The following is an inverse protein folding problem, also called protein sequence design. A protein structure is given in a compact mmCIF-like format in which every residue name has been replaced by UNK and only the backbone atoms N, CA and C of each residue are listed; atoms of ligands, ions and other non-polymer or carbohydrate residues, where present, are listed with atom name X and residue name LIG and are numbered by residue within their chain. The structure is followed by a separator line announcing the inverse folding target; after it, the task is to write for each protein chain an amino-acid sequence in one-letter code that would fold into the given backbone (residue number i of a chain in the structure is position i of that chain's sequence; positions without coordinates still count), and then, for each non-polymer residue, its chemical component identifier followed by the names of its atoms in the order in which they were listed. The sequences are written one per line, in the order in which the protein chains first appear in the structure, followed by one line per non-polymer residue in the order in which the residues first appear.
data_IF_395891140777
#
_entry.id   IF_395891140777
#
_cell.length_a   1.000
_cell.length_b   1.000
_cell.length_c   1.000
_cell.angle_alpha   90.00
_cell.angle_beta   90.00
_cell.angle_gamma   90.00
#
_symmetry.space_group_name_H-M   'P 1'
#
loop_
_entity.id
_entity.type
_entity.pdbx_description
1 polymer ?
#
# COMPACT_ATOMS: atom_id res chain seq x y z
N UNK A 1 -9.73 31.71 24.04
CA UNK A 1 -9.21 30.79 24.10
C UNK A 1 -9.61 29.55 23.66
N UNK A 2 -8.42 28.76 23.29
CA UNK A 2 -9.40 26.98 22.78
C UNK A 2 -8.74 26.47 24.40
N UNK A 3 -9.37 25.58 24.56
CA UNK A 3 -9.35 24.45 25.64
C UNK A 3 -7.98 23.66 25.31
N UNK A 4 -7.55 23.19 26.73
CA UNK A 4 -6.16 22.10 26.07
C UNK A 4 -6.58 21.10 25.58
N UNK A 5 -7.62 20.66 25.77
CA UNK A 5 -8.36 19.33 24.95
C UNK A 5 -8.46 19.62 23.52
N UNK A 6 -9.07 21.13 23.06
CA UNK A 6 -9.11 21.24 21.84
C UNK A 6 -8.20 21.12 21.32
N UNK A 7 -6.81 21.75 21.61
CA UNK A 7 -5.13 21.86 21.55
C UNK A 7 -4.90 20.24 20.78
N UNK A 8 -4.92 19.89 21.91
CA UNK A 8 -4.51 18.28 22.05
C UNK A 8 -5.01 17.70 20.88
N UNK A 9 -6.53 17.62 20.45
CA UNK A 9 -7.30 17.20 19.37
C UNK A 9 -6.86 17.55 18.13
N UNK A 10 -6.22 18.99 17.92
CA UNK A 10 -5.68 19.82 16.67
C UNK A 10 -4.36 18.76 16.37
N UNK A 11 -3.44 18.79 17.32
CA UNK A 11 -2.55 18.29 17.54
C UNK A 11 -2.27 16.73 17.24
N UNK A 12 -3.18 15.93 17.39
CA UNK A 12 -3.36 14.58 17.16
C UNK A 12 -3.95 14.71 15.84
N UNK A 13 -5.16 15.25 15.76
CA UNK A 13 -5.49 15.14 13.98
C UNK A 13 -4.15 15.51 13.60
N UNK A 14 -3.23 16.37 13.57
CA UNK A 14 -2.10 17.25 12.53
C UNK A 14 -1.39 15.82 12.54
N UNK A 15 -0.32 15.20 13.59
CA UNK A 15 -0.11 14.01 13.43
C UNK A 15 -0.74 12.51 12.42
N UNK A 16 -1.86 12.66 13.04
CA UNK A 16 -2.54 11.48 12.00
C UNK A 16 -2.44 11.87 10.62
N UNK A 17 -2.72 12.69 9.75
CA UNK A 17 -2.96 13.65 8.53
C UNK A 17 -1.03 13.27 8.29
N UNK A 18 -0.10 13.75 8.96
CA UNK A 18 1.46 13.30 8.13
C UNK A 18 1.53 12.33 8.36
N UNK A 19 0.94 11.23 9.38
CA UNK A 19 1.25 9.88 9.76
C UNK A 19 0.80 9.15 8.32
N UNK A 20 -0.23 9.06 7.94
CA UNK A 20 -1.34 8.97 6.61
C UNK A 20 -0.82 9.13 5.50
N UNK A 21 -0.48 10.22 5.44
CA UNK A 21 0.54 11.12 3.79
C UNK A 21 1.63 9.79 3.72
N UNK A 22 2.22 9.86 5.05
CA UNK A 22 3.41 9.39 4.82
C UNK A 22 3.58 7.74 4.13
N UNK A 23 2.76 6.73 4.76
CA UNK A 23 2.23 5.81 4.30
C UNK A 23 1.22 5.64 2.88
N UNK A 24 0.69 6.79 2.57
CA UNK A 24 -0.27 6.64 1.27
C UNK A 24 1.14 6.85 0.09
N UNK A 25 2.02 7.33 0.38
CA UNK A 25 3.10 7.73 -0.25
C UNK A 25 3.86 6.67 -0.48
N UNK A 26 4.18 6.08 0.34
CA UNK A 26 5.06 4.44 0.79
C UNK A 26 4.00 3.58 -0.40
N UNK A 27 3.07 3.40 -0.04
CA UNK A 27 2.05 2.88 -0.70
C UNK A 27 1.79 2.90 -1.96
N UNK A 28 1.62 4.37 -3.18
CA UNK A 28 1.79 4.70 -4.06
C UNK A 28 3.32 3.97 -4.37
N UNK A 29 4.16 4.41 -4.10
CA UNK A 29 5.80 4.08 -4.83
C UNK A 29 5.51 2.47 -4.65
N UNK A 30 5.03 1.92 -3.62
CA UNK A 30 5.30 -0.04 -3.74
C UNK A 30 4.54 -0.07 -4.81
N UNK A 31 3.53 0.46 -5.34
CA UNK A 31 2.87 -0.10 -6.78
C UNK A 31 3.01 0.14 -7.78
N UNK A 32 3.70 1.71 -7.48
CA UNK A 32 4.50 1.74 -9.05
C UNK A 32 5.25 0.98 -9.34
N UNK A 33 6.06 0.50 -8.71
CA UNK A 33 7.60 -0.06 -8.33
C UNK A 33 7.01 -1.59 -9.08
N UNK A 34 5.98 -2.23 -8.18
CA UNK A 34 5.51 -3.53 -8.85
C UNK A 34 4.84 -3.84 -10.04
N UNK A 35 4.02 -2.49 -10.50
CA UNK A 35 3.19 -2.21 -11.65
C UNK A 35 3.69 -1.94 -12.80
N UNK A 36 4.71 -0.94 -12.82
CA UNK A 36 5.43 -0.51 -13.80
C UNK A 36 7.17 -1.22 -13.98
N UNK A 37 7.08 -2.61 -13.73
CA UNK A 37 8.67 -3.22 -13.96
C UNK A 37 8.13 -4.02 -15.43
N UNK A 38 9.34 -3.58 -15.93
CA UNK A 38 9.40 -4.22 -17.28
C UNK A 38 9.51 -5.79 -17.58
N UNK A 39 9.46 -6.09 -18.43
CA UNK A 39 8.87 -8.05 -18.57
C UNK A 39 10.34 -8.72 -18.71
N UNK A 40 11.36 -7.93 -18.87
CA UNK A 40 12.85 -9.08 -18.75
C UNK A 40 12.77 -8.94 -17.05
N UNK A 41 12.29 -8.18 -15.96
CA UNK A 41 13.00 -7.88 -15.04
C UNK A 41 11.24 -8.94 -14.59
N UNK A 42 10.76 -9.16 -14.74
CA UNK A 42 9.39 -9.02 -14.46
C UNK A 42 8.45 -10.45 -15.41
N UNK A 43 6.99 -10.25 -14.58
CA UNK A 43 6.00 -11.09 -15.10
C UNK A 43 5.06 -10.64 -16.19
N UNK A 44 4.41 -11.39 -17.41
CA UNK A 44 3.90 -10.85 -18.46
C UNK A 44 2.30 -11.26 -17.62
N UNK A 45 1.53 -10.14 -17.91
CA UNK A 45 0.34 -10.00 -17.92
C UNK A 45 -0.96 -9.96 -19.18
N UNK A 46 -0.84 -10.89 -19.60
CA UNK A 46 -1.93 -10.76 -21.18
C UNK A 46 -2.91 -10.11 -20.47
N UNK A 47 -4.05 -10.35 -19.51
CA UNK A 47 -4.47 -10.12 -19.50
C UNK A 47 -4.66 -8.84 -19.03
N UNK A 48 -3.82 -8.13 -17.82
CA UNK A 48 -4.17 -7.17 -17.56
C UNK A 48 -4.55 -7.56 -15.85
N UNK A 49 -5.15 -8.33 -15.37
CA UNK A 49 -5.77 -9.21 -14.05
C UNK A 49 -4.78 -9.04 -13.01
N UNK A 50 -3.45 -9.56 -13.65
CA UNK A 50 -2.53 -9.49 -12.36
C UNK A 50 -2.19 -8.13 -11.94
N UNK A 51 -1.87 -6.91 -12.69
CA UNK A 51 -1.29 -6.02 -12.83
C UNK A 51 -3.09 -5.22 -12.12
N UNK A 52 -3.87 -5.04 -12.25
CA UNK A 52 -5.28 -4.35 -12.41
C UNK A 52 -5.50 -5.17 -10.44
N UNK A 53 -4.85 -6.11 -10.10
CA UNK A 53 -5.14 -6.54 -8.83
C UNK A 53 -4.08 -6.00 -8.12
N UNK A 54 -2.86 -5.53 -8.52
CA UNK A 54 -2.16 -4.50 -7.38
C UNK A 54 -2.29 -3.22 -6.74
N UNK A 55 -2.65 -3.19 -5.45
CA UNK A 55 -2.85 -1.93 -5.19
C UNK A 55 -2.66 -2.22 -3.47
N UNK A 56 -3.26 -0.67 -2.70
CA UNK A 56 -2.43 -0.64 -0.84
C UNK A 56 -3.85 -0.11 -0.72
N UNK A 57 -3.72 -0.30 0.87
CA UNK A 57 -4.50 0.28 1.87
C UNK A 57 -3.79 0.94 2.87
N UNK A 58 -4.41 2.02 3.38
CA UNK A 58 -3.85 2.68 5.10
C UNK A 58 -5.09 2.81 5.91
N UNK A 59 -4.79 1.53 6.69
CA UNK A 59 -6.03 1.51 8.06
C UNK A 59 -5.46 2.04 9.18
N UNK A 60 -6.18 2.19 10.08
CA UNK A 60 -6.33 2.77 11.46
C UNK A 60 -6.56 1.81 12.33
N UNK A 61 -6.27 1.20 12.72
CA UNK A 61 -6.97 -0.26 14.20
C UNK A 61 -8.17 -1.05 13.26
N UNK A 62 -7.84 -1.53 12.17
CA UNK A 62 -9.02 -2.49 11.90
C UNK A 62 -9.66 -1.86 10.42
N UNK A 63 -10.00 -0.37 10.54
CA UNK A 63 -10.43 0.85 9.58
C UNK A 63 -9.61 1.32 8.27
N UNK A 64 -10.33 1.17 7.65
CA UNK A 64 -10.05 1.47 6.29
C UNK A 64 -9.94 3.26 6.19
N UNK A 65 -9.01 3.96 6.24
CA UNK A 65 -8.59 5.11 6.08
C UNK A 65 -8.54 5.92 3.92
N UNK A 66 -7.58 5.53 3.74
CA UNK A 66 -7.57 5.23 2.06
C UNK A 66 -6.86 4.46 1.66
N UNK A 67 -7.86 4.15 0.28
CA UNK A 67 -6.65 2.84 -0.46
C UNK A 67 -7.01 3.48 -2.30
N UNK A 68 -5.79 2.51 -2.84
CA UNK A 68 -5.90 3.04 -3.75
C UNK A 68 -6.60 2.88 -4.87
N UNK A 69 -7.23 3.31 -5.95
CA UNK A 69 -7.90 3.08 -7.11
C UNK A 69 -7.95 1.17 -7.69
N UNK A 70 -7.33 0.79 -7.43
CA UNK A 70 -6.99 -0.61 -8.27
C UNK A 70 -7.52 -0.67 -9.92
N UNK A 71 -6.37 0.42 -10.39
CA UNK A 71 -6.30 1.02 -11.58
C UNK A 71 -6.31 -0.18 -12.52
N UNK A 72 -7.68 -0.32 -13.44
CA UNK A 72 -7.85 -1.38 -14.05
C UNK A 72 -6.35 -1.29 -15.58
N UNK A 73 -6.33 -2.69 -15.71
CA UNK A 73 -4.92 -2.75 -17.22
C UNK A 73 -5.74 -3.25 -18.12
N UNK A 74 -5.56 -3.24 -19.44
CA UNK A 74 -6.22 -3.75 -21.08
C UNK A 74 -7.80 -4.45 -20.07
N UNK A 75 -7.85 -5.76 -20.33
CA UNK A 75 -9.31 -6.06 -19.86
C UNK A 75 -9.38 -6.53 -18.06
N UNK A 76 -8.49 -6.32 -17.26
CA UNK A 76 -8.11 -6.52 -16.12
C UNK A 76 -9.32 -6.10 -15.36
N UNK A 77 -10.26 -5.60 -15.08
CA UNK A 77 -11.44 -5.99 -14.52
C UNK A 77 -11.89 -6.62 -12.89
N UNK A 78 -11.55 -8.03 -13.54
CA UNK A 78 -11.32 -9.02 -12.37
C UNK A 78 -10.46 -9.03 -11.79
N UNK A 79 -9.47 -8.46 -11.99
CA UNK A 79 -8.19 -8.58 -11.11
C UNK A 79 -8.20 -6.86 -10.25
N UNK A 80 -8.81 -6.40 -10.63
CA UNK A 80 -9.21 -4.37 -10.08
C UNK A 80 -10.29 -5.07 -8.61
N UNK A 81 -11.03 -6.07 -9.26
CA UNK A 81 -12.18 -6.20 -8.37
C UNK A 81 -11.55 -7.33 -6.90
N UNK A 82 -10.69 -8.27 -7.10
CA UNK A 82 -10.25 -9.11 -6.56
C UNK A 82 -8.80 -9.02 -5.62
N UNK A 83 -8.08 -7.59 -6.31
CA UNK A 83 -7.49 -6.92 -5.46
C UNK A 83 -7.55 -5.91 -4.68
N UNK A 84 -9.19 -5.34 -4.82
CA UNK A 84 -9.25 -4.26 -4.03
C UNK A 84 -10.11 -5.30 -2.60
N UNK A 85 -10.93 -6.49 -2.89
CA UNK A 85 -11.34 -7.39 -1.73
C UNK A 85 -10.63 -8.10 -1.22
N UNK A 86 -9.55 -8.01 -1.59
CA UNK A 86 -8.80 -8.75 -0.74
C UNK A 86 -7.87 -8.04 0.28
N UNK A 87 -7.52 -7.11 -0.07
CA UNK A 87 -6.69 -5.78 0.33
C UNK A 87 -7.55 -5.44 1.48
N UNK A 88 -9.22 -4.69 1.20
CA UNK A 88 -9.96 -4.83 2.69
C UNK A 88 -10.20 -5.90 3.50
N UNK A 89 -9.92 -7.39 3.36
CA UNK A 89 -10.32 -8.16 4.04
C UNK A 89 -8.84 -8.06 5.07
N UNK A 90 -7.69 -8.49 4.46
CA UNK A 90 -6.53 -8.08 5.34
C UNK A 90 -6.46 -6.69 5.80
N UNK A 91 -6.99 -5.71 5.20
CA UNK A 91 -6.66 -4.50 5.73
C UNK A 91 -7.78 -4.55 7.45
N UNK A 92 -8.72 -5.07 7.09
CA UNK A 92 -10.03 -5.50 8.60
C UNK A 92 -9.23 -5.83 9.67
N UNK A 93 -8.86 -7.15 9.29
CA UNK A 93 -7.57 -7.65 10.51
C UNK A 93 -6.59 -7.15 10.79
N UNK A 94 -5.83 -5.98 10.32
CA UNK A 94 -5.20 -5.62 11.30
C UNK A 94 -4.71 -4.63 11.87
N UNK A 95 -5.45 -4.92 13.19
CA UNK A 95 -5.42 -3.89 14.39
C UNK A 95 -4.64 -3.22 14.95
N UNK A 96 -3.11 -3.41 14.28
CA UNK A 96 -2.09 -1.69 14.69
C UNK A 96 -2.57 -0.53 15.09
N UNK A 97 -2.26 0.09 15.41
CA UNK A 97 -2.74 1.59 15.12
C UNK A 97 -2.74 2.10 13.82
N UNK A 98 -1.51 2.07 12.99
CA UNK A 98 -1.44 2.04 11.72
C UNK A 98 -0.79 1.11 11.09
N UNK A 99 -1.53 0.57 9.55
CA UNK A 99 -1.06 -0.49 9.05
C UNK A 99 -1.44 0.36 7.17
N UNK A 100 0.04 -0.65 6.49
CA UNK A 100 0.11 -0.13 5.19
C UNK A 100 -0.08 -1.61 4.66
N UNK A 101 -1.01 -1.83 3.64
CA UNK A 101 -1.58 -3.34 2.92
C UNK A 101 -1.27 -3.00 1.87
N UNK A 102 -0.27 -4.30 1.40
CA UNK A 102 -0.38 -4.26 -0.09
C UNK A 102 -0.16 -5.30 -0.63
N UNK A 103 -1.22 -5.49 -1.88
CA UNK A 103 -1.42 -6.90 -2.23
C UNK A 103 -1.33 -6.69 -4.29
N UNK A 104 -1.16 -8.42 -4.54
CA UNK A 104 -0.92 -8.82 -5.69
C UNK A 104 -2.46 -9.94 -5.52
N UNK A 105 -4.16 -9.77 -6.13
CA UNK A 105 -4.70 -9.96 -5.60
C UNK A 105 -5.57 -11.03 -6.06
N UNK A 106 -4.64 -11.34 -7.46
CA UNK A 106 -4.82 -12.71 -8.36
C UNK A 106 -4.31 -14.05 -7.46
N UNK A 107 -5.22 -15.39 -7.74
CA UNK A 107 -4.76 -16.49 -7.36
C UNK A 107 -3.55 -16.54 -7.82
N UNK A 108 -2.92 -16.29 -9.20
CA UNK A 108 -1.85 -16.97 -9.28
C UNK A 108 -0.63 -16.08 -9.30
N UNK A 109 -0.40 -15.32 -8.32
CA UNK A 109 0.39 -14.10 -8.39
C UNK A 109 1.78 -15.37 -7.98
N UNK A 110 1.43 -15.86 -6.63
CA UNK A 110 2.42 -16.12 -6.39
C UNK A 110 2.97 -18.04 -7.00
N UNK A 111 2.36 -18.23 -7.69
CA UNK A 111 2.95 -19.36 -8.95
C UNK A 111 3.71 -18.52 -9.57
N UNK A 112 3.38 -17.34 -10.04
CA UNK A 112 4.57 -16.61 -11.30
C UNK A 112 5.67 -16.20 -10.66
N UNK A 113 5.73 -16.07 -8.85
CA UNK A 113 6.81 -15.59 -8.43
C UNK A 113 7.54 -16.82 -7.98
N UNK A 114 7.08 -17.70 -8.14
CA UNK A 114 8.06 -19.02 -7.36
C UNK A 114 8.36 -20.02 -8.51
N UNK A 115 7.38 -20.23 -9.72
CA UNK A 115 7.66 -20.97 -11.17
C UNK A 115 8.45 -20.10 -12.12
N UNK A 116 7.99 -18.69 -12.02
CA UNK A 116 8.75 -18.07 -13.29
C UNK A 116 9.72 -17.08 -12.62
N UNK A 117 10.42 -17.74 -11.43
CA UNK A 117 11.13 -16.53 -11.12
C UNK A 117 11.07 -15.08 -11.32
N UNK A 118 9.48 -14.68 -11.17
CA UNK A 118 9.14 -13.41 -11.16
C UNK A 118 8.91 -12.91 -10.22
N UNK A 119 9.58 -11.27 -9.80
CA UNK A 119 8.58 -10.93 -8.86
C UNK A 119 7.80 -9.72 -8.75
N UNK A 120 6.54 -10.47 -8.17
CA UNK A 120 5.66 -9.96 -8.06
C UNK A 120 5.37 -8.61 -6.68
N UNK A 121 5.93 -8.95 -5.73
CA UNK A 121 5.88 -8.68 -4.34
C UNK A 121 7.15 -8.23 -3.66
N UNK A 122 7.85 -9.79 -3.33
CA UNK A 122 8.85 -9.59 -2.58
C UNK A 122 10.25 -8.67 -3.11
N UNK A 123 10.67 -8.45 -3.95
CA UNK A 123 11.79 -7.06 -3.87
C UNK A 123 10.71 -6.01 -3.49
N UNK A 124 9.49 -5.87 -3.69
CA UNK A 124 9.37 -4.31 -3.33
C UNK A 124 8.83 -4.54 -2.24
N UNK A 125 8.93 -5.62 -1.15
CA UNK A 125 8.92 -5.59 0.51
C UNK A 125 10.16 -5.61 0.93
N UNK A 126 11.22 -5.72 0.32
CA UNK A 126 12.77 -5.46 0.50
C UNK A 126 13.18 -4.38 0.35
N UNK A 127 13.26 -3.62 -0.71
CA UNK A 127 12.97 -1.98 -1.06
C UNK A 127 12.28 -1.44 0.05
N UNK A 128 11.06 -1.55 0.28
CA UNK A 128 10.08 -0.57 1.21
C UNK A 128 10.48 -1.01 2.70
N UNK A 129 11.12 -1.94 3.03
CA UNK A 129 11.62 -2.01 4.39
C UNK A 129 13.34 -1.47 4.42
N UNK A 130 13.86 -0.91 3.76
CA UNK A 130 15.05 -0.25 3.62
C UNK A 130 14.89 0.91 3.47
N UNK A 131 13.96 1.33 3.18
CA UNK A 131 13.20 2.71 3.07
C UNK A 131 12.33 3.45 4.23
N UNK A 132 11.98 2.70 4.84
CA UNK A 132 11.33 2.93 6.15
C UNK A 132 11.89 3.69 7.56
N UNK A 133 13.23 3.33 7.75
CA UNK A 133 13.75 4.21 8.17
C UNK A 133 13.85 5.86 8.03
N UNK A 134 14.56 6.05 6.84
CA UNK A 134 14.45 6.95 6.30
C UNK A 134 13.18 8.01 6.50
N UNK A 135 11.85 7.42 6.07
CA UNK A 135 10.49 7.73 5.82
C UNK A 135 10.12 8.36 7.47
N UNK A 136 10.52 7.24 8.49
CA UNK A 136 9.98 7.50 10.02
C UNK A 136 11.35 8.83 10.38
N UNK A 137 12.32 8.94 9.97
CA UNK A 137 12.93 10.31 10.45
C UNK A 137 12.67 11.65 9.57
N UNK A 138 11.48 11.15 8.56
CA UNK A 138 11.00 12.77 8.11
C UNK A 138 9.85 12.55 8.42
N UNK A 139 9.35 11.82 8.53
CA UNK A 139 7.85 12.03 9.30
C UNK A 139 8.05 12.91 10.58
N UNK A 140 9.26 12.30 11.56
CA UNK A 140 9.11 12.61 13.03
C UNK A 140 9.89 14.13 12.66
N UNK A 141 10.61 14.16 11.80
CA UNK A 141 11.08 15.84 11.94
C UNK A 141 9.66 16.66 11.43
N UNK A 142 8.70 16.58 10.34
CA UNK A 142 7.53 17.17 10.20
C UNK A 142 6.69 17.52 11.65
N UNK A 143 6.73 16.32 12.40
CA UNK A 143 6.01 16.13 13.29
C UNK A 143 6.40 17.10 14.49
N UNK A 144 7.86 17.09 14.88
CA UNK A 144 8.82 18.03 15.55
C UNK A 144 8.77 19.61 15.47
N UNK A 145 7.96 20.04 13.94
CA UNK A 145 8.25 21.33 13.56
C UNK A 145 6.67 22.05 13.60
#
# INVERSE_FOLDING_TARGET
MPSIAAILKKEANRVDRLTVRALSKLGEDCVTRIRDRREELNWNDESGNLRSSIGYIVSKSGEIVTESDFKQVLSGSEGSTKGRELAEDLASKAKDPYNLTIVAGMNYASYVEAKKNKNVLASTELWARAETPGILRKLKEQIMK
#
